data_IF_224484790810
#
_entry.id   IF_224484790810
#
_cell.length_a   1.000
_cell.length_b   1.000
_cell.length_c   1.000
_cell.angle_alpha   90.00
_cell.angle_beta   90.00
_cell.angle_gamma   90.00
#
_symmetry.space_group_name_H-M   'P 1'
#
loop_
_entity.id
_entity.type
_entity.pdbx_description
1 polymer ?
#
# COMPACT_ATOMS: atom_id res chain seq x y z
N UNK A 1 -29.01 -12.58 -11.68
CA UNK A 1 -28.09 -13.03 -12.00
C UNK A 1 -27.16 -12.13 -10.62
N UNK A 2 -27.09 -12.76 -9.69
CA UNK A 2 -26.87 -12.57 -8.05
C UNK A 2 -25.53 -11.21 -8.13
N UNK A 3 -25.91 -10.86 -6.93
CA UNK A 3 -24.95 -9.92 -6.08
C UNK A 3 -23.40 -10.25 -6.20
N UNK A 4 -22.83 -9.56 -6.90
CA UNK A 4 -20.99 -9.84 -6.69
C UNK A 4 -20.83 -9.63 -5.47
N UNK A 5 -21.20 -10.52 -4.71
CA UNK A 5 -20.04 -11.18 -3.30
C UNK A 5 -18.76 -9.97 -2.77
N UNK A 6 -18.97 -9.43 -1.95
CA UNK A 6 -17.79 -8.38 -1.66
C UNK A 6 -16.46 -9.87 -1.52
N UNK A 7 -15.35 -9.21 -2.49
CA UNK A 7 -14.27 -10.19 -2.58
C UNK A 7 -13.40 -8.91 -2.04
N UNK A 8 -13.67 -8.05 -1.36
CA UNK A 8 -12.63 -7.11 -0.92
C UNK A 8 -12.54 -7.83 1.13
N UNK A 9 -11.41 -7.20 1.28
CA UNK A 9 -10.70 -7.43 2.49
C UNK A 9 -11.50 -6.38 3.26
N UNK A 10 -12.29 -6.76 4.28
CA UNK A 10 -13.34 -5.34 5.53
C UNK A 10 -11.75 -4.29 5.62
N UNK A 11 -12.30 -3.26 5.81
CA UNK A 11 -11.38 -1.86 6.43
C UNK A 11 -10.52 -2.32 7.14
N UNK A 12 -10.51 -3.13 8.13
CA UNK A 12 -9.64 -3.02 9.36
C UNK A 12 -8.49 -3.70 8.70
N UNK A 13 -9.23 -5.40 8.26
CA UNK A 13 -8.35 -6.55 7.93
C UNK A 13 -7.30 -5.18 6.36
N UNK A 14 -7.49 -4.81 5.61
CA UNK A 14 -7.48 -4.28 4.73
C UNK A 14 -5.90 -3.38 5.44
N UNK A 15 -6.69 -2.47 6.02
CA UNK A 15 -5.57 -1.92 6.47
C UNK A 15 -4.49 -2.33 7.12
N UNK A 16 -4.73 -3.53 8.19
CA UNK A 16 -3.29 -4.16 8.43
C UNK A 16 -2.40 -4.81 7.57
N UNK A 17 -3.09 -5.12 6.46
CA UNK A 17 -2.23 -5.72 4.89
C UNK A 17 -1.55 -4.86 4.45
N UNK A 18 -1.68 -3.44 4.22
CA UNK A 18 -1.94 -2.68 3.54
C UNK A 18 -0.09 -1.81 4.79
N UNK A 19 -0.51 -2.08 5.74
CA UNK A 19 0.59 -1.10 6.83
C UNK A 19 1.37 -2.42 6.64
N UNK A 20 1.60 -3.69 6.43
CA UNK A 20 2.49 -4.72 6.78
C UNK A 20 3.34 -4.68 5.15
N UNK A 21 2.49 -4.45 3.92
CA UNK A 21 2.82 -4.35 2.89
C UNK A 21 4.29 -3.06 2.69
N UNK A 22 3.61 -1.78 3.47
CA UNK A 22 3.99 -0.95 3.64
C UNK A 22 5.56 -0.89 4.46
N UNK A 23 5.53 -1.60 5.37
CA UNK A 23 6.73 -2.17 6.47
C UNK A 23 7.79 -3.27 5.34
N UNK A 24 7.49 -3.90 4.32
CA UNK A 24 8.18 -4.85 3.98
C UNK A 24 8.30 -5.80 4.55
N UNK A 25 6.78 -6.25 5.47
CA UNK A 25 6.65 -7.19 6.30
C UNK A 25 5.75 -8.87 5.79
N UNK A 26 6.43 -9.60 5.61
CA UNK A 26 5.48 -10.67 5.24
C UNK A 26 4.04 -10.75 5.57
N UNK A 27 3.29 -10.77 4.12
CA UNK A 27 1.86 -10.40 4.04
C UNK A 27 1.18 -11.86 4.31
N UNK A 28 0.44 -11.82 5.27
CA UNK A 28 -0.44 -12.93 5.77
C UNK A 28 -2.20 -13.19 5.28
N UNK A 29 -3.23 -13.30 4.53
CA UNK A 29 -4.24 -13.40 4.60
C UNK A 29 -5.33 -13.38 6.28
N UNK A 30 -5.83 -12.25 6.08
CA UNK A 30 -6.50 -12.66 7.87
C UNK A 30 -7.87 -12.88 7.61
N UNK A 31 -8.04 -13.78 6.38
CA UNK A 31 -9.59 -14.65 6.61
C UNK A 31 -8.96 -15.61 6.10
N UNK A 32 -7.65 -16.37 5.80
CA UNK A 32 -7.17 -17.86 5.98
C UNK A 32 -5.80 -17.87 6.40
N UNK A 33 -5.49 -17.21 6.85
CA UNK A 33 -4.20 -17.44 7.53
C UNK A 33 -2.89 -18.18 6.77
N UNK A 34 -3.23 -17.95 5.18
CA UNK A 34 -2.27 -18.16 4.40
C UNK A 34 -1.47 -16.77 4.14
N UNK A 35 0.09 -17.09 3.33
CA UNK A 35 1.08 -16.10 3.19
C UNK A 35 0.90 -16.02 1.52
N UNK A 36 -0.18 -16.10 0.58
CA UNK A 36 0.04 -16.52 -0.52
C UNK A 36 -1.15 -14.98 -1.09
N UNK A 37 -0.61 -13.69 -0.50
CA UNK A 37 -0.49 -13.15 -0.83
C UNK A 37 -0.15 -11.93 -1.99
N UNK A 38 -0.38 -11.81 -3.67
CA UNK A 38 -0.22 -11.08 -4.60
C UNK A 38 -0.27 -9.93 -4.63
N UNK A 39 1.37 -9.28 -4.85
CA UNK A 39 1.29 -7.87 -4.94
C UNK A 39 0.97 -7.33 -6.36
N UNK A 40 0.16 -6.08 -6.73
CA UNK A 40 0.81 -5.99 -8.28
C UNK A 40 0.21 -4.65 -7.92
N UNK A 41 0.92 -3.47 -8.39
CA UNK A 41 2.45 -3.91 -9.35
C UNK A 41 3.83 -4.36 -8.48
N UNK A 42 4.34 -5.27 -9.19
CA UNK A 42 5.54 -6.16 -7.98
C UNK A 42 6.54 -4.79 -7.77
N UNK A 43 6.97 -5.22 -6.31
CA UNK A 43 8.09 -3.64 -5.92
C UNK A 43 9.14 -3.97 -7.00
N UNK A 44 9.25 -3.00 -7.74
CA UNK A 44 10.47 -2.56 -8.62
C UNK A 44 11.46 -3.10 -7.70
N UNK A 45 12.39 -4.01 -7.90
CA UNK A 45 13.71 -4.17 -7.58
C UNK A 45 14.34 -2.95 -7.46
N UNK A 46 15.29 -2.38 -6.40
CA UNK A 46 16.34 -1.05 -6.80
C UNK A 46 17.42 -1.00 -8.06
N UNK A 47 16.32 -1.55 -9.00
CA UNK A 47 16.79 -1.28 -10.16
C UNK A 47 17.17 0.49 -10.95
N UNK A 48 18.73 0.99 -10.90
CA UNK A 48 18.98 2.22 -10.77
C UNK A 48 18.42 2.53 -12.26
N UNK A 49 17.88 2.30 -13.28
CA UNK A 49 16.80 3.04 -14.15
C UNK A 49 15.86 3.15 -14.60
N UNK A 50 14.99 3.17 -13.36
CA UNK A 50 13.71 4.46 -14.20
C UNK A 50 14.00 5.87 -13.38
N UNK A 51 13.60 6.81 -13.80
CA UNK A 51 13.40 8.13 -13.11
C UNK A 51 12.35 8.03 -11.90
N UNK A 52 12.70 8.16 -11.23
CA UNK A 52 11.88 8.85 -9.85
C UNK A 52 10.60 9.97 -10.10
N UNK A 53 9.49 9.58 -10.71
CA UNK A 53 8.57 10.60 -11.14
C UNK A 53 8.00 9.38 -10.04
N UNK A 54 7.50 9.36 -8.40
CA UNK A 54 6.64 9.02 -7.46
C UNK A 54 5.63 9.33 -7.84
N UNK A 55 4.62 8.79 -9.50
CA UNK A 55 3.35 8.52 -9.58
C UNK A 55 2.63 7.81 -8.54
N UNK A 56 1.76 8.47 -7.70
CA UNK A 56 1.37 7.85 -6.76
C UNK A 56 0.46 6.59 -7.47
N UNK A 57 1.00 5.53 -7.24
CA UNK A 57 0.20 3.86 -7.95
C UNK A 57 -0.68 3.02 -7.09
N UNK A 58 -1.60 2.72 -8.09
CA UNK A 58 -2.32 2.23 -7.26
C UNK A 58 -1.97 0.53 -7.41
N UNK A 59 -1.42 0.03 -5.55
CA UNK A 59 -1.09 -1.12 -5.83
C UNK A 59 -2.29 -1.97 -5.15
N UNK A 60 -2.42 -2.98 -5.48
CA UNK A 60 -3.18 -4.32 -5.19
C UNK A 60 -2.50 -5.66 -4.29
N UNK A 61 -3.56 -5.66 -3.90
CA UNK A 61 -3.21 -7.06 -2.39
C UNK A 61 -4.26 -8.21 -2.66
N UNK A 62 -3.91 -9.13 -3.31
CA UNK A 62 -4.80 -10.35 -3.42
C UNK A 62 -4.30 -11.86 -3.19
N UNK A 63 -5.57 -12.25 -2.10
CA UNK A 63 -4.67 -13.51 -1.50
C UNK A 63 -5.42 -14.97 -2.52
N UNK A 64 -4.09 -15.56 -3.20
CA UNK A 64 -4.97 -16.71 -4.25
C UNK A 64 -5.64 -17.67 -3.76
N UNK A 65 -5.36 -17.87 -2.40
CA UNK A 65 -6.24 -19.16 -1.70
C UNK A 65 -7.90 -18.68 -1.38
N UNK A 66 -8.04 -17.76 -0.89
CA UNK A 66 -9.52 -17.12 -0.88
C UNK A 66 -10.06 -16.15 -2.00
N UNK A 67 -9.18 -15.88 -2.33
CA UNK A 67 -9.44 -14.53 -3.51
C UNK A 67 -9.93 -13.34 -3.19
N UNK A 68 -9.70 -12.90 -1.65
CA UNK A 68 -10.27 -11.45 -1.18
C UNK A 68 -8.85 -10.79 -1.55
N UNK A 69 -9.37 -9.41 -1.82
CA UNK A 69 -8.06 -8.43 -2.32
C UNK A 69 -8.32 -6.92 -1.34
N UNK A 70 -7.15 -6.15 -1.71
CA UNK A 70 -7.16 -4.62 -0.68
C UNK A 70 -6.57 -3.83 -2.09
N UNK A 71 -6.76 -2.36 -2.10
CA UNK A 71 -6.16 -1.53 -2.75
C UNK A 71 -6.21 -0.41 -2.20
N UNK A 72 -4.89 0.05 -2.24
CA UNK A 72 -4.39 1.50 -2.22
C UNK A 72 -3.38 2.13 -3.00
N UNK A 73 -2.93 3.68 -2.72
CA UNK A 73 -2.25 4.08 -3.61
C UNK A 73 -1.17 4.19 -2.83
N UNK A 74 0.39 3.71 -3.46
CA UNK A 74 1.26 3.88 -3.00
C UNK A 74 2.00 5.15 -3.20
N UNK A 75 1.72 6.11 -2.28
CA UNK A 75 2.33 7.71 -1.83
C UNK A 75 4.12 7.38 -2.24
N UNK A 76 5.07 8.38 -2.72
CA UNK A 76 5.70 8.16 -2.40
C UNK A 76 6.65 8.40 -1.35
N UNK A 77 8.00 8.89 -1.23
CA UNK A 77 8.05 9.59 0.30
C UNK A 77 7.51 10.83 0.72
N UNK A 78 7.18 11.12 1.38
CA UNK A 78 5.93 12.78 1.89
C UNK A 78 7.43 13.71 1.31
N UNK A 79 6.94 15.07 0.54
CA UNK A 79 7.99 15.98 0.11
C UNK A 79 8.37 16.21 1.04
N UNK A 80 9.63 16.65 1.59
CA UNK A 80 9.78 17.68 2.60
C UNK A 80 9.11 18.80 2.77
N UNK A 81 8.24 18.84 3.74
CA UNK A 81 7.65 19.78 4.39
C UNK A 81 8.25 21.04 4.06
N UNK A 82 7.45 22.06 3.37
CA UNK A 82 8.46 23.04 3.12
C UNK A 82 8.43 23.97 4.52
N UNK A 83 8.96 24.33 5.15
CA UNK A 83 9.95 24.53 6.15
C UNK A 83 9.63 26.15 6.45
N UNK A 84 9.16 26.62 5.40
CA UNK A 84 9.22 28.01 5.03
C UNK A 84 7.70 29.10 5.94
N UNK A 85 6.53 27.72 6.12
CA UNK A 85 5.61 28.56 6.73
C UNK A 85 5.87 27.80 8.64
N UNK A 86 7.10 28.07 9.12
CA UNK A 86 7.04 28.42 10.36
C UNK A 86 6.92 29.56 11.21
N UNK A 87 5.48 29.55 12.00
CA UNK A 87 5.49 30.77 12.55
C UNK A 87 6.28 31.35 13.73
N UNK A 88 7.46 30.17 14.43
CA UNK A 88 8.01 30.94 15.09
C UNK A 88 9.57 30.80 15.25
N UNK A 89 9.68 31.10 13.48
CA UNK A 89 11.16 31.73 13.08
C UNK A 89 11.16 33.40 13.41
N UNK A 90 10.07 34.05 13.75
CA UNK A 90 10.23 35.36 14.01
C UNK A 90 10.68 35.87 15.05
N UNK A 91 11.13 35.15 16.19
CA UNK A 91 11.35 35.63 17.12
C UNK A 91 12.93 35.40 17.49
N UNK A 92 13.70 36.16 16.70
CA UNK A 92 15.12 36.17 17.46
C UNK A 92 15.95 37.92 18.04
#
# INVERSE_FOLDING_TARGET
MGRRGVKEYRAPEALALIAADRQHVPLVCPSCATRSIVRVPRRRGAGKDTPLVAVAERVTLTCQTCGRHASYIQRGPEAPRDDTMDPHSVRA
#
